data_IF_869815830960
#
_entry.id   IF_869815830960
#
_cell.length_a   1.000
_cell.length_b   1.000
_cell.length_c   1.000
_cell.angle_alpha   90.00
_cell.angle_beta   90.00
_cell.angle_gamma   90.00
#
_symmetry.space_group_name_H-M   'P 1'
#
loop_
_entity.id
_entity.type
_entity.pdbx_description
1 polymer ?
#
# COMPACT_ATOMS: atom_id res chain seq x y z
N UNK A 1 -31.98 16.45 -9.94
CA UNK A 1 -30.68 15.44 -9.70
C UNK A 1 -29.72 15.31 -10.18
N UNK A 2 -28.98 16.60 -11.42
CA UNK A 2 -27.95 16.48 -11.65
C UNK A 2 -27.00 17.79 -10.93
N UNK A 3 -28.27 18.66 -10.11
CA UNK A 3 -27.62 19.96 -9.01
C UNK A 3 -27.08 19.39 -7.86
N UNK A 4 -27.08 17.88 -7.15
CA UNK A 4 -26.53 17.56 -6.06
C UNK A 4 -25.26 17.36 -6.83
N UNK A 5 -24.68 16.80 -7.81
CA UNK A 5 -23.80 16.43 -8.26
C UNK A 5 -22.35 17.41 -8.26
N UNK A 6 -23.34 18.87 -8.97
CA UNK A 6 -23.04 20.17 -8.76
C UNK A 6 -22.21 20.53 -7.65
N UNK A 7 -23.15 20.72 -6.60
CA UNK A 7 -23.09 20.97 -5.37
C UNK A 7 -21.90 20.57 -4.56
N UNK A 8 -21.72 18.98 -4.96
CA UNK A 8 -20.94 18.31 -4.35
C UNK A 8 -19.65 17.70 -5.04
N UNK A 9 -19.47 18.83 -6.48
CA UNK A 9 -18.69 18.30 -7.37
C UNK A 9 -17.47 18.13 -6.43
N UNK A 10 -16.49 19.25 -5.94
CA UNK A 10 -15.22 19.28 -4.86
C UNK A 10 -15.33 18.14 -4.02
N UNK A 11 -16.33 17.65 -3.68
CA UNK A 11 -16.15 16.34 -2.71
C UNK A 11 -15.63 15.40 -3.08
N UNK A 12 -16.67 15.05 -4.68
CA UNK A 12 -16.74 13.85 -5.18
C UNK A 12 -15.11 13.98 -6.05
N UNK A 13 -14.67 14.84 -6.38
CA UNK A 13 -13.24 15.34 -6.98
C UNK A 13 -12.20 14.75 -6.09
N UNK A 14 -12.37 15.06 -5.06
CA UNK A 14 -11.24 15.17 -3.84
C UNK A 14 -11.23 13.50 -3.39
N UNK A 15 -12.89 12.74 -2.93
CA UNK A 15 -13.03 11.49 -2.90
C UNK A 15 -11.98 10.58 -3.78
N UNK A 16 -12.40 10.96 -4.87
CA UNK A 16 -11.60 10.12 -5.95
C UNK A 16 -10.35 10.50 -6.47
N UNK A 17 -9.77 11.67 -6.28
CA UNK A 17 -8.30 11.88 -5.92
C UNK A 17 -7.70 10.63 -4.64
N UNK A 18 -8.08 10.84 -3.40
CA UNK A 18 -8.10 10.18 -2.30
C UNK A 18 -7.84 8.71 -2.69
N UNK A 19 -9.05 8.10 -3.40
CA UNK A 19 -9.35 6.13 -3.57
C UNK A 19 -7.99 6.22 -4.95
N UNK A 20 -8.18 7.05 -5.97
CA UNK A 20 -7.19 7.00 -6.38
C UNK A 20 -5.05 6.42 -5.97
N UNK A 21 -4.91 7.42 -5.43
CA UNK A 21 -3.82 7.22 -4.15
C UNK A 21 -3.87 5.89 -3.30
N UNK A 22 -5.10 5.41 -3.02
CA UNK A 22 -5.13 4.24 -2.17
C UNK A 22 -5.35 3.16 -2.93
N UNK A 23 -5.68 3.32 -3.74
CA UNK A 23 -5.12 1.90 -5.01
C UNK A 23 -3.83 1.76 -5.55
N UNK A 24 -2.97 2.96 -5.42
CA UNK A 24 -1.77 3.04 -6.25
C UNK A 24 -1.08 2.65 -4.71
N UNK A 25 -1.11 2.53 -3.66
CA UNK A 25 -0.80 2.30 -2.63
C UNK A 25 -0.65 0.85 -2.52
N UNK A 26 -1.87 0.29 -2.52
CA UNK A 26 -2.13 -1.10 -2.67
C UNK A 26 -1.18 -1.84 -3.70
N UNK A 27 -1.64 -1.19 -4.91
CA UNK A 27 -1.05 -2.00 -5.86
C UNK A 27 0.55 -1.83 -5.94
N UNK A 28 1.30 -0.84 -5.50
CA UNK A 28 2.70 -0.83 -5.00
C UNK A 28 2.63 -2.03 -3.90
N UNK A 29 2.23 -1.84 -3.05
CA UNK A 29 2.97 -3.53 -2.09
C UNK A 29 2.36 -4.70 -1.98
N UNK A 30 1.18 -4.71 -3.17
CA UNK A 30 1.34 -5.90 -3.98
C UNK A 30 2.25 -6.40 -4.55
N UNK A 31 2.99 -5.38 -5.47
CA UNK A 31 4.06 -5.59 -5.93
C UNK A 31 5.26 -6.03 -5.42
N UNK A 32 5.30 -4.94 -4.50
CA UNK A 32 6.61 -5.30 -3.56
C UNK A 32 6.93 -6.67 -3.10
N UNK A 33 5.41 -7.14 -2.67
CA UNK A 33 5.11 -8.19 -2.20
C UNK A 33 5.83 -9.65 -3.10
N UNK A 34 5.50 -9.71 -4.49
CA UNK A 34 5.40 -10.13 -5.70
C UNK A 34 6.63 -10.30 -5.71
N UNK A 35 8.08 -9.27 -5.61
CA UNK A 35 8.96 -8.78 -5.47
C UNK A 35 9.87 -9.89 -4.69
N UNK A 36 9.42 -10.21 -3.77
CA UNK A 36 9.61 -10.71 -2.48
C UNK A 36 10.13 -9.62 -1.38
N UNK A 37 9.63 -8.32 -1.41
CA UNK A 37 10.31 -7.16 -0.67
C UNK A 37 8.93 -7.59 0.36
N UNK A 38 9.50 -7.99 1.98
CA UNK A 38 8.74 -7.97 2.96
C UNK A 38 8.71 -7.29 3.98
N UNK A 39 8.08 -6.90 4.95
CA UNK A 39 8.41 -6.02 6.04
C UNK A 39 9.79 -5.37 6.45
N UNK A 40 10.47 -6.41 6.51
CA UNK A 40 11.93 -5.32 6.29
C UNK A 40 12.34 -5.09 4.56
N UNK A 41 12.32 -4.07 4.80
CA UNK A 41 13.08 -3.35 3.33
C UNK A 41 14.33 -4.18 2.84
N UNK A 42 14.82 -4.66 3.79
CA UNK A 42 16.44 -5.16 3.54
C UNK A 42 16.25 -6.53 2.61
N UNK A 43 16.70 -7.19 1.87
CA UNK A 43 16.57 -8.87 1.51
C UNK A 43 16.93 -9.27 3.10
N UNK A 44 16.33 -10.57 3.29
CA UNK A 44 16.09 -11.00 4.77
C UNK A 44 17.37 -11.84 5.08
N UNK A 45 18.20 -12.21 3.99
CA UNK A 45 19.35 -12.79 4.04
C UNK A 45 20.84 -12.02 4.84
N UNK A 46 20.32 -10.37 4.52
CA UNK A 46 21.56 -9.79 5.38
C UNK A 46 20.64 -8.54 5.57
N UNK A 47 19.50 -8.89 6.41
CA UNK A 47 18.59 -7.37 7.54
C UNK A 47 19.72 -8.13 8.92
N UNK A 48 20.00 -6.75 9.29
CA UNK A 48 20.33 -6.41 10.72
C UNK A 48 19.70 -7.47 11.80
N UNK A 49 18.67 -7.86 11.67
CA UNK A 49 17.36 -8.50 12.12
C UNK A 49 17.26 -9.75 11.62
N UNK A 50 17.81 -10.39 10.77
CA UNK A 50 17.66 -11.55 10.00
C UNK A 50 17.66 -12.79 10.87
N UNK A 51 18.34 -12.86 12.05
CA UNK A 51 18.42 -13.83 13.15
C UNK A 51 17.24 -13.49 14.08
N UNK A 52 16.26 -12.73 14.19
CA UNK A 52 15.01 -12.85 14.66
C UNK A 52 13.68 -12.61 14.08
N UNK A 53 13.95 -12.04 13.11
CA UNK A 53 12.87 -12.11 12.24
C UNK A 53 12.37 -13.38 11.94
N UNK A 54 13.34 -14.22 11.48
CA UNK A 54 12.75 -15.61 10.95
C UNK A 54 13.64 -16.95 12.13
N UNK A 55 12.48 -16.52 13.28
CA UNK A 55 13.16 -17.65 14.14
C UNK A 55 12.33 -19.21 13.38
N UNK A 56 13.03 -20.23 12.82
CA UNK A 56 12.50 -21.55 12.36
C UNK A 56 12.29 -22.03 14.18
N UNK A 57 10.53 -22.16 14.91
CA UNK A 57 10.43 -23.08 15.22
C UNK A 57 10.96 -24.21 15.03
N UNK A 58 11.73 -25.08 15.65
CA UNK A 58 12.09 -26.40 15.92
C UNK A 58 10.57 -27.08 15.93
#
# INVERSE_FOLDING_TARGET
MISFLYENMGTILTGGILLIILILIIRSMINDKKKGKSSCGCNCAHCAMAGRCHTKSK
#
